data_IF_719709841231
#
_entry.id   IF_719709841231
#
_cell.length_a   1.000
_cell.length_b   1.000
_cell.length_c   1.000
_cell.angle_alpha   90.00
_cell.angle_beta   90.00
_cell.angle_gamma   90.00
#
_symmetry.space_group_name_H-M   'P 1'
#
loop_
_entity.id
_entity.type
_entity.pdbx_description
1 polymer ?
#
# COMPACT_ATOMS: atom_id res chain seq x y z
N UNK A 1 -25.79 -7.99 -10.50
CA UNK A 1 -24.79 -7.80 -11.50
C UNK A 1 -24.35 -9.04 -11.64
N UNK A 2 -23.75 -9.20 -12.44
CA UNK A 2 -23.09 -10.36 -12.88
C UNK A 2 -21.40 -10.26 -12.15
N UNK A 3 -21.08 -11.11 -11.74
CA UNK A 3 -19.65 -11.57 -11.21
C UNK A 3 -18.40 -11.63 -11.85
N UNK A 4 -18.40 -11.93 -13.34
CA UNK A 4 -17.63 -11.83 -13.82
C UNK A 4 -17.39 -10.45 -14.69
N UNK A 5 -18.56 -9.29 -14.73
CA UNK A 5 -18.28 -7.92 -14.62
C UNK A 5 -17.85 -7.18 -13.72
N UNK A 6 -17.81 -7.74 -12.68
CA UNK A 6 -17.35 -6.94 -10.96
C UNK A 6 -15.91 -7.77 -11.15
N UNK A 7 -15.78 -8.71 -11.36
CA UNK A 7 -14.01 -8.97 -11.64
C UNK A 7 -13.31 -8.61 -12.33
N UNK A 8 -13.68 -8.01 -13.75
CA UNK A 8 -13.55 -7.51 -14.90
C UNK A 8 -13.29 -5.88 -14.68
N UNK A 9 -14.02 -5.48 -14.08
CA UNK A 9 -13.91 -4.02 -13.60
C UNK A 9 -12.78 -3.68 -12.69
N UNK A 10 -12.15 -5.08 -11.58
CA UNK A 10 -12.11 -4.76 -10.45
C UNK A 10 -10.05 -4.78 -11.76
N UNK A 11 -10.03 -5.41 -12.31
CA UNK A 11 -8.84 -5.93 -12.81
C UNK A 11 -8.37 -4.63 -14.17
N UNK A 12 -9.37 -3.58 -14.27
CA UNK A 12 -9.60 -2.53 -15.17
C UNK A 12 -9.10 -1.57 -14.05
N UNK A 13 -9.31 -1.66 -12.91
CA UNK A 13 -8.84 -0.63 -12.30
C UNK A 13 -7.12 -0.19 -12.48
N UNK A 14 -6.49 1.10 -12.47
CA UNK A 14 -5.37 1.71 -12.54
C UNK A 14 -4.82 1.12 -11.18
N UNK A 15 -4.80 1.63 -10.15
CA UNK A 15 -4.45 0.92 -8.53
C UNK A 15 -5.02 -0.42 -8.06
N UNK A 16 -3.83 -1.40 -7.22
CA UNK A 16 -4.13 -2.33 -7.06
C UNK A 16 -4.81 -2.72 -6.13
N UNK A 17 -5.63 -3.99 -6.18
CA UNK A 17 -6.87 -4.01 -5.31
C UNK A 17 -6.49 -5.47 -4.71
N UNK A 18 -6.37 -5.87 -3.61
CA UNK A 18 -6.08 -6.83 -3.30
C UNK A 18 -7.33 -6.80 -1.90
N UNK A 19 -7.73 -8.41 -2.00
CA UNK A 19 -8.46 -8.39 -0.75
C UNK A 19 -7.55 -9.90 0.37
N UNK A 20 -7.63 -10.20 1.58
CA UNK A 20 -6.75 -10.55 2.53
C UNK A 20 -7.99 -11.16 3.51
N UNK A 21 -8.02 -12.37 3.70
CA UNK A 21 -8.63 -13.04 4.84
C UNK A 21 -7.68 -13.16 6.52
N UNK A 22 -8.66 -12.65 7.42
CA UNK A 22 -7.48 -12.50 8.51
C UNK A 22 -7.15 -13.96 9.38
N UNK A 23 -6.15 -14.95 9.30
CA UNK A 23 -6.09 -16.35 10.09
C UNK A 23 -4.81 -15.46 11.19
N UNK A 24 -5.44 -15.51 12.06
CA UNK A 24 -5.21 -15.28 13.26
C UNK A 24 -4.47 -14.10 13.47
N UNK A 25 -3.56 -13.98 13.32
CA UNK A 25 -2.50 -12.25 13.32
C UNK A 25 -1.90 -12.05 11.93
N UNK A 26 -2.39 -13.08 10.93
CA UNK A 26 -1.82 -12.84 9.65
C UNK A 26 -2.73 -12.44 8.56
N UNK A 27 -2.71 -11.29 7.28
CA UNK A 27 -3.75 -11.24 6.69
C UNK A 27 -3.30 -12.32 5.14
N UNK A 28 -3.90 -13.32 5.09
CA UNK A 28 -3.41 -14.16 3.64
C UNK A 28 -3.99 -13.58 2.38
N UNK A 29 -3.68 -13.22 1.20
CA UNK A 29 -4.14 -12.91 -0.02
C UNK A 29 -4.56 -14.23 -0.76
N UNK A 30 -6.29 -13.40 -0.75
CA UNK A 30 -6.51 -14.39 -1.30
C UNK A 30 -7.34 -14.00 -3.06
N UNK A 31 -7.26 -12.52 -3.17
CA UNK A 31 -7.22 -12.07 -4.55
C UNK A 31 -6.21 -10.69 -4.62
N UNK A 32 -5.81 -10.66 -6.08
CA UNK A 32 -5.19 -9.77 -6.42
C UNK A 32 -5.49 -9.59 -7.56
N UNK A 33 -5.31 -7.75 -8.07
CA UNK A 33 -5.73 -7.51 -9.19
C UNK A 33 -4.53 -7.42 -10.31
N UNK A 34 -4.73 -7.01 -11.44
CA UNK A 34 -3.91 -7.21 -12.86
C UNK A 34 -2.92 -5.63 -12.58
N UNK A 35 -3.84 -4.81 -12.09
CA UNK A 35 -2.84 -3.50 -11.48
C UNK A 35 -1.64 -3.92 -10.42
N UNK A 36 -2.10 -4.50 -9.63
CA UNK A 36 -1.43 -4.77 -8.38
C UNK A 36 -0.02 -5.92 -8.94
N UNK A 37 -0.25 -6.76 -9.83
CA UNK A 37 1.15 -7.62 -10.51
C UNK A 37 1.44 -6.69 -10.98
N UNK A 38 1.22 -5.96 -11.90
CA UNK A 38 1.72 -4.79 -13.16
C UNK A 38 2.79 -3.98 -11.73
N UNK A 39 2.49 -3.25 -10.78
CA UNK A 39 2.67 -2.52 -9.94
C UNK A 39 3.99 -3.26 -9.03
N UNK A 40 3.82 -4.61 -8.63
CA UNK A 40 4.64 -5.39 -7.60
C UNK A 40 5.62 -5.90 -8.24
N UNK A 41 5.55 -6.09 -9.55
CA UNK A 41 6.06 -7.62 -10.57
C UNK A 41 5.76 -8.80 -9.96
N UNK A 42 4.64 -9.19 -9.39
CA UNK A 42 4.60 -10.35 -8.67
C UNK A 42 3.33 -10.99 -9.74
N UNK A 43 3.58 -12.11 -10.05
CA UNK A 43 2.29 -12.76 -10.29
C UNK A 43 1.25 -13.32 -9.30
N UNK A 44 -0.42 -13.56 -9.65
CA UNK A 44 -0.91 -13.92 -8.31
C UNK A 44 -0.56 -15.30 -7.90
N UNK A 45 -0.39 -16.21 -8.85
CA UNK A 45 0.13 -17.22 -8.35
C UNK A 45 1.34 -17.75 -7.77
N UNK A 46 2.50 -16.26 -7.88
CA UNK A 46 3.60 -16.80 -6.76
C UNK A 46 2.86 -15.86 -5.40
N UNK A 47 2.04 -15.33 -5.17
CA UNK A 47 1.61 -14.87 -3.71
C UNK A 47 0.65 -14.95 -2.99
N UNK A 48 -0.35 -15.70 -3.93
CA UNK A 48 -1.62 -15.97 -3.52
C UNK A 48 -1.47 -17.02 -2.12
N UNK A 49 -2.42 -16.84 -1.28
CA UNK A 49 -2.40 -17.49 -0.17
C UNK A 49 -1.14 -17.42 0.75
N UNK A 50 -0.65 -16.26 0.86
CA UNK A 50 0.61 -16.08 1.56
C UNK A 50 0.51 -14.80 2.24
N UNK A 51 0.97 -14.32 3.56
CA UNK A 51 0.85 -12.85 4.20
C UNK A 51 1.58 -11.91 3.18
N UNK A 52 0.87 -11.28 3.46
CA UNK A 52 1.17 -9.76 2.57
C UNK A 52 2.52 -9.11 3.38
N UNK A 53 3.08 -9.56 4.10
CA UNK A 53 4.06 -8.76 4.52
C UNK A 53 5.35 -8.92 3.85
N UNK A 54 5.39 -10.09 3.04
CA UNK A 54 6.25 -10.34 1.61
C UNK A 54 6.74 -8.47 1.31
N UNK A 55 5.66 -7.70 0.78
CA UNK A 55 6.36 -6.92 0.01
C UNK A 55 6.94 -5.78 0.87
N UNK A 56 7.39 -6.15 2.39
CA UNK A 56 8.02 -5.35 3.19
C UNK A 56 9.68 -5.72 3.27
N UNK A 57 9.85 -6.69 2.74
CA UNK A 57 11.50 -7.34 1.93
C UNK A 57 12.04 -7.43 3.28
N UNK A 58 11.56 -7.10 4.89
CA UNK A 58 12.28 -7.12 6.11
C UNK A 58 12.62 -5.63 6.39
N UNK A 59 11.96 -4.67 5.77
CA UNK A 59 11.75 -3.03 5.92
C UNK A 59 10.93 -2.88 7.14
N UNK A 60 10.60 -3.11 8.15
CA UNK A 60 9.87 -3.08 9.17
C UNK A 60 9.65 -1.65 10.03
N UNK A 61 11.17 -1.20 9.89
CA UNK A 61 11.35 -0.04 10.87
C UNK A 61 10.71 1.29 9.99
N UNK A 62 9.22 1.14 10.40
CA UNK A 62 7.76 2.31 9.62
C UNK A 62 7.19 2.26 10.55
N UNK A 63 7.00 3.64 11.22
CA UNK A 63 5.88 4.65 11.57
C UNK A 63 4.76 3.99 11.63
N UNK A 64 4.51 4.00 10.13
CA UNK A 64 3.01 3.57 9.37
C UNK A 64 2.35 1.88 9.15
N UNK A 65 3.81 1.62 9.44
CA UNK A 65 3.19 -0.12 9.79
C UNK A 65 2.56 -0.34 11.05
N UNK A 66 3.33 0.38 12.60
CA UNK A 66 2.72 0.69 13.80
C UNK A 66 1.22 0.87 13.66
N UNK A 67 0.56 2.25 13.05
CA UNK A 67 -0.53 2.77 12.78
C UNK A 67 -1.49 1.70 12.22
N UNK A 68 -1.10 1.03 10.91
CA UNK A 68 -1.53 0.29 10.18
C UNK A 68 -2.46 -1.23 11.23
N UNK A 69 -0.96 -1.58 11.90
CA UNK A 69 -1.66 -3.11 12.97
C UNK A 69 -2.05 -2.28 13.88
N UNK A 70 -2.44 -1.31 14.75
CA UNK A 70 -3.21 -0.74 15.68
C UNK A 70 -4.42 -0.65 14.87
N UNK A 71 -4.97 0.09 13.65
CA UNK A 71 -5.92 -0.17 12.81
C UNK A 71 -6.59 -1.29 12.82
N UNK A 72 -5.69 -2.35 12.31
CA UNK A 72 -6.28 -3.86 12.27
C UNK A 72 -6.76 -4.24 13.19
N UNK A 73 -6.19 -4.60 14.27
CA UNK A 73 -6.53 -4.63 15.65
C UNK A 73 -7.59 -4.07 16.19
N UNK A 74 -7.85 -3.21 15.82
CA UNK A 74 -9.30 -2.41 16.27
C UNK A 74 -10.25 -2.73 15.28
N UNK A 75 -9.92 -3.50 14.15
CA UNK A 75 -10.87 -3.41 12.93
C UNK A 75 -11.84 -2.34 12.26
N UNK A 76 -10.70 -1.20 11.94
CA UNK A 76 -11.06 0.01 11.85
C UNK A 76 -10.17 0.09 10.16
N UNK A 77 -10.53 0.91 9.45
CA UNK A 77 -9.90 1.37 8.16
C UNK A 77 -8.68 2.23 8.35
N UNK A 78 -7.71 1.98 7.63
CA UNK A 78 -6.81 2.83 7.39
C UNK A 78 -6.11 3.11 5.87
N UNK A 79 -5.29 4.46 6.53
CA UNK A 79 -4.69 4.61 5.17
C UNK A 79 -2.91 5.32 5.57
N UNK A 80 -2.10 4.39 4.92
CA UNK A 80 -0.88 5.14 5.25
C UNK A 80 0.02 4.97 4.35
N UNK A 81 1.34 5.51 4.06
CA UNK A 81 2.42 5.79 3.06
C UNK A 81 3.46 5.05 3.69
N UNK A 82 3.90 3.82 2.91
CA UNK A 82 4.78 2.86 3.59
C UNK A 82 5.27 2.47 2.51
N UNK A 83 7.15 2.25 2.88
CA UNK A 83 7.95 1.65 1.83
C UNK A 83 7.54 -0.13 1.27
N UNK A 84 7.51 -0.44 0.17
CA UNK A 84 7.59 -1.60 -0.42
C UNK A 84 8.50 -1.74 -1.58
N UNK A 85 8.52 -3.07 -1.80
CA UNK A 85 9.46 -3.51 -2.65
C UNK A 85 8.92 -4.40 -3.70
N UNK A 86 9.43 -4.13 -5.18
CA UNK A 86 8.73 -4.94 -6.09
C UNK A 86 9.66 -6.48 -6.01
N UNK A 87 9.20 -7.56 -6.83
CA UNK A 87 9.74 -8.33 -6.91
C UNK A 87 11.39 -8.79 -7.33
N UNK A 88 11.56 -7.32 -8.14
CA UNK A 88 12.98 -7.34 -8.59
C UNK A 88 14.37 -6.39 -7.42
N UNK A 89 13.20 -6.29 -6.32
CA UNK A 89 14.06 -5.41 -5.33
C UNK A 89 13.45 -4.02 -4.92
N UNK A 90 13.29 -3.01 -6.25
CA UNK A 90 13.56 -1.92 -6.11
C UNK A 90 12.07 -1.23 -5.05
N UNK A 91 12.77 -0.35 -4.54
CA UNK A 91 11.85 0.47 -3.47
C UNK A 91 10.48 1.01 -4.48
N UNK A 92 9.19 1.05 -3.54
CA UNK A 92 8.20 2.07 -4.52
C UNK A 92 7.85 2.29 -2.52
N UNK A 93 7.52 4.01 -2.64
CA UNK A 93 6.35 4.29 -1.82
C UNK A 93 5.03 3.68 -2.11
N UNK A 94 4.41 3.20 -0.92
CA UNK A 94 2.89 2.76 -1.74
C UNK A 94 1.80 3.35 -0.20
N UNK A 95 0.99 4.18 -1.33
CA UNK A 95 -0.21 4.92 -0.15
C UNK A 95 -1.19 3.32 -0.58
N UNK A 96 -1.73 3.15 1.16
CA UNK A 96 -2.13 1.60 0.87
C UNK A 96 -3.26 1.90 1.76
N UNK A 97 -4.25 1.56 1.55
CA UNK A 97 -5.77 2.28 1.94
C UNK A 97 -6.33 0.86 2.59
N UNK A 98 -6.87 0.85 3.59
CA UNK A 98 -7.25 -0.36 4.26
C UNK A 98 -8.53 -0.86 4.57
N UNK A 99 -9.57 -1.77 4.18
CA UNK A 99 -10.96 -1.24 5.36
C UNK A 99 -11.52 -2.99 5.03
N UNK A 100 -11.71 -2.90 6.53
CA UNK A 100 -12.70 -4.30 6.80
C UNK A 100 -13.58 -4.72 6.50
N UNK A 101 -13.88 -5.54 6.31
CA UNK A 101 -15.10 -5.96 5.65
C UNK A 101 -15.36 -7.74 6.19
N UNK A 102 -16.83 -7.89 7.28
CA UNK A 102 -17.07 -8.81 7.97
C UNK A 102 -18.19 -9.48 6.72
N UNK A 103 -17.69 -10.71 6.45
CA UNK A 103 -18.19 -11.26 6.07
C UNK A 103 -19.30 -12.14 6.26
N UNK A 104 -20.78 -12.06 6.76
CA UNK A 104 -21.74 -12.50 7.65
C UNK A 104 -21.83 -14.20 7.18
N UNK A 105 -21.66 -14.45 5.50
CA UNK A 105 -22.25 -16.27 5.02
C UNK A 105 -21.15 -17.25 5.57
N UNK A 106 -19.74 -16.61 6.01
CA UNK A 106 -18.60 -17.54 6.68
C UNK A 106 -18.19 -16.98 8.09
N UNK A 107 -18.40 -16.15 8.38
CA UNK A 107 -18.23 -15.19 9.34
C UNK A 107 -17.16 -14.99 9.53
N UNK A 108 -16.62 -14.94 7.97
CA UNK A 108 -14.99 -14.29 8.41
C UNK A 108 -14.49 -13.13 8.49
N UNK A 109 -13.59 -12.47 8.81
CA UNK A 109 -12.49 -11.13 8.52
C UNK A 109 -12.19 -10.94 7.10
N UNK A 110 -11.98 -10.19 6.69
CA UNK A 110 -11.62 -9.63 5.37
C UNK A 110 -11.45 -7.94 5.26
N UNK A 111 -10.11 -7.80 4.64
CA UNK A 111 -9.09 -6.43 4.41
C UNK A 111 -9.47 -6.47 2.80
N UNK A 112 -9.76 -5.27 2.14
CA UNK A 112 -9.64 -4.64 1.03
C UNK A 112 -8.57 -3.73 0.86
N UNK A 113 -7.68 -4.12 0.44
CA UNK A 113 -6.47 -2.73 0.39
C UNK A 113 -6.28 -2.42 -1.13
N UNK A 114 -6.07 -1.47 -1.27
CA UNK A 114 -5.93 -0.58 -2.47
C UNK A 114 -4.98 0.43 -2.19
N UNK A 115 -4.11 0.03 -3.27
CA UNK A 115 -2.27 0.35 -3.35
C UNK A 115 -2.17 1.44 -4.41
N UNK A 116 -1.43 2.47 -4.60
CA UNK A 116 -1.31 3.62 -5.05
C UNK A 116 0.01 3.74 -4.87
N UNK A 117 1.42 3.67 -6.36
CA UNK A 117 2.56 3.97 -6.27
C UNK A 117 2.77 5.83 -6.09
N UNK A 118 2.82 5.81 -5.30
CA UNK A 118 3.31 7.40 -4.70
C UNK A 118 4.89 7.86 -4.98
N UNK A 119 5.62 7.25 -5.39
CA UNK A 119 7.19 7.23 -5.10
C UNK A 119 7.34 8.52 -6.17
N UNK A 120 6.92 8.83 -7.35
CA UNK A 120 7.02 10.15 -8.01
C UNK A 120 6.59 11.44 -7.12
N UNK A 121 5.74 11.23 -6.52
CA UNK A 121 4.80 12.27 -5.57
C UNK A 121 5.72 12.77 -4.23
N UNK A 122 6.19 11.83 -4.09
CA UNK A 122 7.12 11.92 -2.51
C UNK A 122 8.33 12.52 -2.95
N UNK A 123 9.19 12.08 -4.16
CA UNK A 123 10.30 12.71 -4.81
C UNK A 123 10.57 13.90 -5.01
N UNK A 124 9.49 14.13 -5.83
CA UNK A 124 8.92 15.85 -6.30
C UNK A 124 8.79 16.43 -4.94
N UNK A 125 7.87 16.53 -3.33
CA UNK A 125 7.91 16.81 -2.49
C UNK A 125 9.29 16.74 -1.74
N UNK A 126 10.02 15.92 -1.60
CA UNK A 126 11.11 15.93 -1.13
C UNK A 126 12.34 17.17 -1.68
N UNK A 127 12.08 17.27 -3.32
CA UNK A 127 12.97 18.10 -4.16
C UNK A 127 12.56 19.70 -3.72
N UNK A 128 10.87 19.69 -3.47
CA UNK A 128 10.13 20.91 -3.33
C UNK A 128 11.13 21.66 -1.90
N UNK A 129 10.78 20.42 -0.88
CA UNK A 129 10.89 21.07 0.35
C UNK A 129 12.70 21.10 0.23
N UNK A 130 13.80 20.48 -0.28
CA UNK A 130 15.12 20.87 -0.67
C UNK A 130 15.54 22.39 -1.05
N UNK A 131 14.56 22.33 -2.14
CA UNK A 131 14.79 23.58 -2.64
C UNK A 131 14.31 25.01 -1.96
N UNK A 132 13.30 24.65 -1.32
CA UNK A 132 12.93 25.95 0.07
C UNK A 132 13.84 25.67 0.79
N UNK A 133 14.58 25.26 1.90
CA UNK A 133 15.55 25.02 2.72
C UNK A 133 16.65 25.85 2.22
N UNK A 134 17.16 25.07 1.06
CA UNK A 134 18.40 25.91 0.13
C UNK A 134 18.38 27.38 0.17
N UNK A 135 16.81 27.81 -0.36
CA UNK A 135 16.68 29.17 -0.53
C UNK A 135 16.86 29.68 0.87
N UNK A 136 16.04 29.40 1.57
CA UNK A 136 16.14 29.57 3.13
C UNK A 136 17.32 29.87 3.50
N UNK A 137 18.19 29.33 3.67
CA UNK A 137 19.92 29.62 4.03
C UNK A 137 20.20 30.83 3.43
N UNK A 138 20.06 30.71 1.71
CA UNK A 138 20.55 31.82 0.64
C UNK A 138 20.12 33.66 1.53
N UNK A 139 19.18 33.25 1.64
CA UNK A 139 18.48 34.70 2.34
C UNK A 139 18.93 34.98 3.66
N UNK A 140 19.26 33.95 4.10
CA UNK A 140 20.14 33.84 5.48
C UNK A 140 21.32 34.78 5.77
N UNK A 141 22.07 33.75 4.83
CA UNK A 141 23.33 34.04 4.49
C UNK A 141 23.39 35.80 4.01
N UNK A 142 22.69 36.22 3.08
CA UNK A 142 22.74 37.41 2.48
C UNK A 142 22.19 38.43 3.14
N UNK A 143 21.48 38.24 4.16
CA UNK A 143 20.70 39.13 4.54
C UNK A 143 18.86 39.74 3.79
N UNK A 144 18.83 38.46 2.80
CA UNK A 144 17.51 38.68 2.02
C UNK A 144 16.39 38.63 2.62
N UNK A 145 15.17 39.21 2.71
CA UNK A 145 14.11 38.84 3.57
C UNK A 145 12.88 37.71 2.11
#
# INVERSE_FOLDING_TARGET
MDLDLLKKAVDASSEGIVIAEREGDDNILIYVNKAFERLTGYEADEILFQDCRFLQAGDRDQQALNDLKVALEHDESARVVIRNYRKDGSLFWNELSISPVFNELDQLMYYIGVQKDVTAQIAAEQRADKAEEELRLLKQKFGIE
#
